data_IF_778061716976
#
_entry.id   IF_778061716976
#
_cell.length_a   1.000
_cell.length_b   1.000
_cell.length_c   1.000
_cell.angle_alpha   90.00
_cell.angle_beta   90.00
_cell.angle_gamma   90.00
#
_symmetry.space_group_name_H-M   'P 1'
#
loop_
_entity.id
_entity.type
_entity.pdbx_description
1 polymer ?
#
# COMPACT_ATOMS: atom_id res chain seq x y z
N UNK A 1 15.93 -1.83 17.03
CA UNK A 1 15.73 0.05 17.36
C UNK A 1 15.63 0.53 16.41
N UNK A 2 14.94 0.94 15.90
CA UNK A 2 14.34 1.68 14.50
C UNK A 2 15.12 3.77 14.94
N UNK A 3 15.91 4.18 14.85
CA UNK A 3 15.94 5.30 14.78
C UNK A 3 14.66 6.44 14.06
N UNK A 4 14.08 6.93 15.37
CA UNK A 4 13.38 7.36 15.19
C UNK A 4 13.69 8.72 14.43
N UNK A 5 13.81 9.31 13.13
CA UNK A 5 14.31 10.79 12.87
C UNK A 5 13.09 11.51 12.73
N UNK A 6 13.22 12.57 13.79
CA UNK A 6 12.27 13.33 14.59
C UNK A 6 11.91 14.51 13.32
N UNK A 7 12.85 14.94 12.24
CA UNK A 7 13.18 16.09 11.10
C UNK A 7 13.40 15.62 9.90
N UNK A 8 13.57 14.29 9.77
CA UNK A 8 14.59 13.67 8.32
C UNK A 8 13.08 14.28 7.40
N UNK A 9 14.11 14.46 6.16
CA UNK A 9 13.61 14.50 4.83
C UNK A 9 12.66 13.36 4.24
N UNK A 10 11.91 13.25 3.44
CA UNK A 10 11.07 11.88 3.27
C UNK A 10 11.86 11.32 2.87
N UNK A 11 11.98 9.73 3.32
CA UNK A 11 12.66 8.70 2.59
C UNK A 11 11.55 8.79 1.26
N UNK A 12 12.36 8.58 0.23
CA UNK A 12 11.49 7.87 -1.25
C UNK A 12 12.31 7.04 -2.33
N UNK A 13 12.04 5.96 -2.76
CA UNK A 13 12.89 5.04 -2.85
C UNK A 13 11.72 4.24 -4.09
N UNK A 14 12.40 4.21 -5.15
CA UNK A 14 12.23 3.67 -6.42
C UNK A 14 12.93 2.30 -6.89
N UNK A 15 12.73 1.32 -6.86
CA UNK A 15 13.37 -0.15 -7.23
C UNK A 15 12.72 -0.98 -8.19
N UNK A 16 13.54 -1.51 -9.38
CA UNK A 16 13.04 -2.08 -10.19
C UNK A 16 13.43 -3.73 -9.86
N UNK A 17 13.37 -4.87 -9.80
CA UNK A 17 13.56 -6.22 -9.96
C UNK A 17 13.53 -7.23 -10.98
N UNK A 18 14.04 -8.07 -11.30
CA UNK A 18 13.72 -8.76 -12.40
C UNK A 18 14.43 -10.37 -11.54
N UNK A 19 14.37 -10.57 -9.83
CA UNK A 19 14.30 -11.80 -9.35
C UNK A 19 13.40 -11.43 -7.88
N UNK A 20 12.56 -12.81 -8.36
CA UNK A 20 11.74 -13.01 -6.94
C UNK A 20 12.26 -12.94 -5.80
N UNK A 21 13.68 -13.21 -5.42
CA UNK A 21 14.05 -13.22 -4.34
C UNK A 21 14.42 -12.39 -3.69
N UNK A 22 15.11 -11.30 -4.31
CA UNK A 22 15.60 -9.87 -3.94
C UNK A 22 14.66 -9.15 -4.27
N UNK A 23 12.97 -9.12 -4.74
CA UNK A 23 12.12 -8.69 -4.50
C UNK A 23 11.37 -8.53 -3.63
N UNK A 24 11.74 -10.23 -2.79
CA UNK A 24 10.59 -11.13 -1.60
C UNK A 24 11.60 -9.80 -0.55
N UNK A 25 12.94 -10.15 -0.55
CA UNK A 25 13.76 -9.25 0.63
C UNK A 25 13.57 -7.92 0.70
N UNK A 26 12.82 -7.31 -0.76
CA UNK A 26 12.66 -5.59 -0.39
C UNK A 26 11.19 -5.26 0.24
N UNK A 27 10.39 -6.60 -0.11
CA UNK A 27 8.85 -5.99 0.49
C UNK A 27 9.05 -6.80 1.45
N UNK A 28 9.81 -7.53 2.62
CA UNK A 28 9.90 -7.85 4.12
C UNK A 28 9.35 -6.49 5.01
N UNK A 29 9.89 -5.13 4.62
CA UNK A 29 9.64 -3.82 5.97
C UNK A 29 8.17 -3.71 5.78
N UNK A 30 7.74 -4.24 4.37
CA UNK A 30 6.55 -3.97 4.16
C UNK A 30 5.36 -5.40 4.96
N UNK A 31 6.15 -5.99 6.01
CA UNK A 31 5.34 -7.22 6.38
C UNK A 31 5.01 -8.24 5.74
N UNK A 32 5.48 -8.14 4.55
CA UNK A 32 5.56 -9.62 3.93
C UNK A 32 6.85 -10.54 3.85
N UNK A 33 6.78 -11.61 4.41
CA UNK A 33 8.03 -12.07 4.93
C UNK A 33 8.26 -13.39 4.05
N UNK A 34 7.03 -13.70 3.03
CA UNK A 34 6.60 -14.69 2.61
C UNK A 34 6.21 -14.50 1.24
N UNK A 35 7.15 -14.82 0.04
CA UNK A 35 6.20 -14.23 -1.47
C UNK A 35 6.80 -15.36 -2.40
N UNK A 36 5.79 -16.14 -3.37
CA UNK A 36 5.61 -17.43 -4.09
C UNK A 36 5.24 -16.90 -5.24
N UNK A 37 5.70 -17.14 -6.44
CA UNK A 37 5.41 -16.92 -7.62
C UNK A 37 4.49 -18.31 -8.20
N UNK A 38 3.25 -18.03 -8.80
CA UNK A 38 2.28 -19.30 -8.96
C UNK A 38 2.03 -18.98 -10.74
N UNK A 39 2.70 -17.88 -11.17
CA UNK A 39 2.91 -18.75 -12.86
C UNK A 39 4.03 -18.47 -13.49
N UNK A 40 4.11 -19.30 -14.42
CA UNK A 40 5.41 -19.83 -15.17
C UNK A 40 5.94 -17.95 -15.45
N UNK A 41 7.04 -18.33 -15.95
CA UNK A 41 8.32 -17.17 -16.88
C UNK A 41 9.09 -16.66 -15.83
N UNK A 42 9.91 -15.44 -16.25
CA UNK A 42 10.75 -14.34 -15.32
C UNK A 42 10.06 -13.59 -15.05
N UNK A 43 10.38 -13.19 -13.87
CA UNK A 43 9.64 -11.90 -12.84
C UNK A 43 10.09 -10.60 -12.99
N UNK A 44 9.63 -10.05 -13.08
CA UNK A 44 9.61 -8.24 -13.63
C UNK A 44 8.65 -7.93 -12.12
N UNK A 45 9.53 -7.15 -11.36
CA UNK A 45 8.55 -6.38 -9.74
C UNK A 45 9.08 -4.91 -9.93
N UNK A 46 8.40 -3.73 -9.79
CA UNK A 46 8.73 -2.92 -9.13
C UNK A 46 8.17 -2.40 -7.96
N UNK A 47 8.87 -1.72 -6.83
CA UNK A 47 8.78 -0.97 -5.80
C UNK A 47 9.00 0.73 -5.44
N UNK A 48 8.03 1.14 -5.45
CA UNK A 48 7.68 2.67 -4.88
C UNK A 48 7.48 2.22 -3.51
N UNK A 49 8.68 3.43 -2.65
CA UNK A 49 8.08 3.51 -1.29
C UNK A 49 8.44 5.08 -0.63
N UNK A 50 7.63 6.03 -0.40
CA UNK A 50 7.52 7.12 -0.02
C UNK A 50 7.32 6.96 2.13
N UNK A 51 8.16 7.59 2.83
CA UNK A 51 8.20 7.76 4.23
C UNK A 51 8.36 9.07 4.73
N UNK A 52 7.16 9.56 5.31
CA UNK A 52 6.43 11.21 5.57
C UNK A 52 6.41 10.69 7.09
N UNK A 53 6.77 9.58 7.60
CA UNK A 53 6.90 9.37 9.30
C UNK A 53 5.81 8.79 9.52
N UNK A 54 4.73 9.32 10.01
CA UNK A 54 3.31 8.75 10.45
C UNK A 54 2.06 8.21 9.01
N UNK A 55 3.03 8.68 8.23
CA UNK A 55 2.04 8.04 6.24
C UNK A 55 3.53 7.69 5.98
N UNK A 56 3.12 6.38 5.30
CA UNK A 56 3.83 5.96 4.07
C UNK A 56 2.72 5.05 2.68
N UNK A 57 3.86 5.44 1.71
CA UNK A 57 2.85 4.86 0.97
C UNK A 57 3.64 3.97 -0.38
N UNK A 58 3.47 3.10 -0.05
CA UNK A 58 3.88 2.10 -1.20
C UNK A 58 2.86 1.43 -2.59
N UNK A 59 3.63 1.53 -3.48
CA UNK A 59 2.94 0.93 -4.89
C UNK A 59 4.42 0.08 -5.41
N UNK A 60 3.45 -1.34 -5.65
CA UNK A 60 3.81 -2.21 -6.18
C UNK A 60 3.30 -2.62 -7.61
N UNK A 61 4.36 -2.90 -8.32
CA UNK A 61 4.08 -3.80 -9.63
C UNK A 61 4.38 -5.06 -9.76
N UNK A 62 4.47 -6.22 -10.51
CA UNK A 62 4.44 -7.05 -10.64
C UNK A 62 3.84 -7.99 -11.96
N UNK A 63 5.00 -8.55 -12.55
CA UNK A 63 4.25 -9.26 -14.01
C UNK A 63 3.95 -10.67 -13.92
N UNK A 64 3.73 -11.40 -12.71
CA UNK A 64 3.69 -12.66 -12.81
C UNK A 64 2.87 -12.81 -11.17
N UNK A 65 1.28 -13.82 -11.36
CA UNK A 65 0.94 -13.94 -10.41
C UNK A 65 1.78 -14.68 -9.29
N UNK A 66 1.51 -13.70 -8.48
CA UNK A 66 2.00 -14.30 -6.30
C UNK A 66 1.44 -14.45 -5.23
N UNK A 67 2.18 -15.16 -4.20
CA UNK A 67 0.78 -15.24 -3.07
C UNK A 67 1.83 -14.58 -2.00
N UNK A 68 1.81 -13.83 -1.37
CA UNK A 68 1.89 -12.75 -0.24
C UNK A 68 1.37 -13.36 1.64
N UNK A 69 2.33 -14.19 2.00
CA UNK A 69 2.16 -13.94 3.25
C UNK A 69 2.91 -13.12 4.29
N UNK A 70 2.74 -13.55 5.55
CA UNK A 70 3.57 -12.25 6.78
C UNK A 70 2.46 -11.23 7.47
N UNK A 71 3.27 -11.16 8.64
CA UNK A 71 2.49 -10.45 9.99
C UNK A 71 2.58 -9.02 9.84
N UNK A 72 1.17 -8.56 10.00
CA UNK A 72 1.37 -6.83 9.98
C UNK A 72 1.44 -6.19 11.10
N UNK A 73 2.04 -5.28 10.88
CA UNK A 73 2.16 -4.10 11.79
C UNK A 73 1.73 -4.02 13.23
N UNK A 74 2.12 -3.98 14.08
CA UNK A 74 1.37 -3.27 15.30
C UNK A 74 1.26 -2.34 15.62
N UNK A 75 1.92 -1.47 15.00
CA UNK A 75 2.30 0.13 15.10
C UNK A 75 1.12 0.38 13.99
N UNK A 76 0.81 0.08 12.73
CA UNK A 76 0.48 1.14 11.13
C UNK A 76 -0.58 0.03 10.99
N UNK A 77 -1.58 1.05 10.92
CA UNK A 77 -2.82 0.13 9.80
C UNK A 77 -2.51 0.44 8.54
N UNK A 78 -2.44 -0.51 7.37
CA UNK A 78 -2.59 -0.79 5.86
C UNK A 78 -3.79 -0.57 5.01
N UNK A 79 -3.42 0.13 4.71
CA UNK A 79 -4.98 0.31 3.61
C UNK A 79 -4.04 -0.19 2.31
N UNK A 80 -4.92 -1.14 1.75
CA UNK A 80 -4.53 -1.66 0.08
C UNK A 80 -5.89 -1.40 -1.05
N UNK A 81 -5.09 -1.35 -1.77
CA UNK A 81 -6.31 -1.07 -3.25
C UNK A 81 -5.14 -1.81 -4.42
N UNK A 82 -6.15 -2.46 -5.27
CA UNK A 82 -5.75 -2.98 -6.55
C UNK A 82 -6.12 -2.17 -7.45
N UNK A 83 -5.03 -1.95 -7.98
CA UNK A 83 -5.04 -0.99 -9.69
C UNK A 83 -4.73 -1.92 -10.94
N UNK A 84 -5.75 -2.32 -11.81
CA UNK A 84 -5.44 -3.46 -12.69
C UNK A 84 -6.17 -2.41 -13.82
N UNK A 85 -5.97 -2.39 -15.24
CA UNK A 85 -6.82 -1.75 -16.49
C UNK A 85 -8.15 -2.97 -16.45
N UNK A 86 -7.67 -4.21 -16.26
CA UNK A 86 -9.00 -5.35 -16.56
C UNK A 86 -9.40 -6.12 -14.80
N UNK A 87 -10.57 -5.83 -14.89
CA UNK A 87 -11.26 -6.55 -13.94
C UNK A 87 -10.68 -7.98 -13.41
N UNK A 88 -9.35 -7.64 -12.91
CA UNK A 88 -8.27 -9.48 -12.21
C UNK A 88 -8.59 -9.10 -11.01
N UNK A 89 -8.80 -9.92 -10.33
CA UNK A 89 -8.94 -10.08 -8.96
C UNK A 89 -7.63 -10.09 -7.89
N UNK A 90 -7.77 -9.55 -6.52
CA UNK A 90 -6.59 -9.91 -5.83
C UNK A 90 -7.71 -10.83 -5.18
N UNK A 91 -7.30 -11.69 -4.27
CA UNK A 91 -7.74 -12.48 -3.13
C UNK A 91 -7.22 -12.57 -2.09
N UNK A 92 -7.86 -11.48 -0.77
CA UNK A 92 -6.81 -11.51 0.86
C UNK A 92 -7.90 -12.58 1.30
N UNK A 93 -7.38 -13.31 1.86
CA UNK A 93 -7.57 -13.78 2.81
C UNK A 93 -8.93 -14.63 2.75
N UNK A 94 -9.06 -15.62 1.52
CA UNK A 94 -9.77 -16.17 0.38
C UNK A 94 -11.10 -15.45 -0.01
N UNK A 95 -10.90 -14.06 0.86
CA UNK A 95 -12.15 -13.46 -0.38
C UNK A 95 -11.29 -12.70 -1.83
N UNK A 96 -12.38 -12.28 -2.65
CA UNK A 96 -12.11 -11.60 -3.72
C UNK A 96 -12.14 -10.31 -3.87
N UNK A 97 -11.11 -9.24 -4.00
CA UNK A 97 -10.80 -8.25 -4.22
C UNK A 97 -10.92 -7.24 -5.23
N UNK A 98 -11.98 -6.83 -5.66
CA UNK A 98 -12.28 -6.02 -6.24
C UNK A 98 -11.58 -4.60 -7.00
N UNK A 99 -11.43 -3.65 -8.07
CA UNK A 99 -11.24 -2.58 -8.42
C UNK A 99 -11.81 -1.42 -6.89
N UNK A 100 -12.35 -1.53 -6.52
CA UNK A 100 -13.70 -0.52 -5.98
C UNK A 100 -13.60 -1.30 -4.25
N UNK A 101 -12.40 -1.79 -3.63
CA UNK A 101 -12.05 -2.15 -2.60
C UNK A 101 -10.67 -2.00 -2.05
N UNK A 102 -11.56 -1.27 -0.68
CA UNK A 102 -10.05 -0.75 -0.05
C UNK A 102 -10.14 -1.85 1.20
N UNK A 103 -8.75 -2.62 1.18
CA UNK A 103 -8.59 -3.89 2.40
C UNK A 103 -7.76 -3.80 2.62
N UNK A 104 -6.95 -4.88 3.90
CA UNK A 104 -5.91 -5.00 4.29
C UNK A 104 -6.12 -4.67 5.83
N UNK A 105 -6.67 -3.77 6.50
CA UNK A 105 -6.99 -2.86 7.28
C UNK A 105 -6.97 -3.56 8.78
N UNK A 106 -7.59 -4.74 8.59
CA UNK A 106 -7.81 -5.22 10.42
C UNK A 106 -6.36 -5.87 10.72
N UNK A 107 -5.94 -5.06 11.44
CA UNK A 107 -4.25 -5.33 12.67
C UNK A 107 -4.72 -6.84 12.94
N UNK A 108 -5.14 -7.38 13.53
CA UNK A 108 -5.60 -8.83 13.99
C UNK A 108 -5.41 -9.98 13.26
N UNK A 109 -5.27 -9.85 11.95
CA UNK A 109 -5.17 -10.75 10.50
C UNK A 109 -3.92 -10.32 10.17
N UNK A 110 -3.14 -11.44 9.86
CA UNK A 110 -1.81 -11.85 9.36
C UNK A 110 -2.01 -11.37 7.66
N UNK A 111 -1.19 -11.16 7.05
CA UNK A 111 -0.98 -10.77 5.35
C UNK A 111 -1.33 -12.10 5.31
N UNK A 112 -2.80 -12.45 3.96
CA UNK A 112 -2.31 -13.46 3.41
C UNK A 112 -3.02 -12.57 1.95
N UNK A 113 -2.46 -12.68 1.01
CA UNK A 113 -2.80 -11.91 -0.42
C UNK A 113 -2.45 -12.79 -1.80
N UNK A 114 -3.60 -13.19 -2.45
CA UNK A 114 -3.12 -13.79 -4.03
C UNK A 114 -3.47 -12.81 -4.67
N UNK A 115 -2.01 -12.07 -5.76
CA UNK A 115 -2.57 -11.06 -6.95
C UNK A 115 -1.99 -12.10 -8.34
N UNK A 116 -3.11 -11.27 -9.42
CA UNK A 116 -2.68 -12.04 -10.48
C UNK A 116 -1.37 -11.57 -11.36
N UNK A 117 -1.24 -11.46 -12.47
CA UNK A 117 -0.17 -11.14 -12.90
C UNK A 117 -0.71 -9.46 -13.37
N UNK A 118 0.45 -8.69 -13.83
CA UNK A 118 0.79 -7.60 -14.33
C UNK A 118 -0.57 -6.28 -13.27
N UNK A 119 -0.45 -6.42 -12.09
CA UNK A 119 -0.95 -6.52 -11.05
C UNK A 119 -0.51 -5.27 -10.32
N UNK A 120 -1.07 -4.17 -10.61
CA UNK A 120 -0.51 -2.91 -9.45
C UNK A 120 -1.34 -2.53 -8.28
N UNK A 121 -0.36 -3.08 -7.45
CA UNK A 121 -0.79 -2.83 -5.75
C UNK A 121 -0.47 -1.20 -4.94
N UNK A 122 -1.71 -0.71 -4.37
CA UNK A 122 -1.03 0.38 -3.78
C UNK A 122 -1.48 0.23 -2.38
N UNK A 123 -0.39 0.69 -1.37
CA UNK A 123 -0.98 0.62 0.40
C UNK A 123 -0.44 1.75 0.54
N UNK A 124 -1.38 2.49 1.79
CA UNK A 124 -1.28 3.74 2.32
C UNK A 124 -1.07 3.13 4.15
N UNK A 125 0.04 2.68 4.35
CA UNK A 125 0.03 2.77 5.81
C UNK A 125 0.23 4.15 6.82
N UNK A 126 -0.57 4.13 7.34
CA UNK A 126 -0.96 5.18 8.69
C UNK A 126 -0.35 4.93 10.52
N UNK A 127 0.44 5.12 11.12
CA UNK A 127 0.14 4.85 12.48
C UNK A 127 -0.96 5.24 13.25
N UNK A 128 -1.28 4.05 13.64
CA UNK A 128 -2.35 3.52 14.60
C UNK A 128 -2.69 4.30 15.45
N UNK A 129 -1.63 5.10 16.14
CA UNK A 129 -2.07 6.32 17.29
C UNK A 129 -2.94 7.35 16.55
N UNK A 130 -1.70 8.11 15.51
CA UNK A 130 -2.38 8.98 14.71
C UNK A 130 -3.69 9.00 13.71
N UNK A 131 -4.03 7.59 13.43
CA UNK A 131 -5.29 7.52 12.72
C UNK A 131 -6.29 7.54 13.48
N UNK A 132 -6.11 6.72 14.72
CA UNK A 132 -7.58 6.82 15.89
C UNK A 132 -7.85 8.63 16.15
N UNK A 133 -6.83 8.85 16.31
CA UNK A 133 -6.47 10.36 16.85
C UNK A 133 -7.31 11.17 15.99
N UNK A 134 -6.95 11.21 14.37
CA UNK A 134 -7.09 12.09 13.77
C UNK A 134 -8.99 12.13 13.56
N UNK A 135 -9.56 10.57 13.39
CA UNK A 135 -10.40 10.27 13.27
C UNK A 135 -11.63 10.78 14.63
N UNK A 136 -11.11 10.66 15.65
CA UNK A 136 -11.91 11.38 16.76
C UNK A 136 -11.75 12.93 16.81
N UNK A 137 -11.05 13.35 16.07
CA UNK A 137 -10.79 15.22 15.84
C UNK A 137 -12.06 15.11 14.54
N UNK A 138 -12.20 14.34 13.55
CA UNK A 138 -13.19 14.10 12.77
C UNK A 138 -14.67 13.86 13.44
N UNK A 139 -14.31 13.45 14.15
CA UNK A 139 -16.29 13.00 14.82
C UNK A 139 -16.25 11.99 14.32
N UNK A 140 -15.60 11.04 13.60
CA UNK A 140 -15.63 9.38 13.38
C UNK A 140 -15.34 8.55 14.19
N UNK A 141 -16.31 7.84 15.09
CA UNK A 141 -16.31 6.64 15.84
C UNK A 141 -15.90 5.52 15.06
N UNK A 142 -14.18 4.99 14.70
CA UNK A 142 -14.21 3.83 14.17
C UNK A 142 -14.13 2.57 15.11
N UNK A 143 -15.25 1.93 15.41
CA UNK A 143 -15.07 0.71 16.06
C UNK A 143 -14.30 -0.45 15.75
N UNK A 144 -13.77 -1.38 16.55
CA UNK A 144 -13.19 -2.20 15.97
C UNK A 144 -13.98 -3.18 15.15
N UNK A 145 -14.78 -2.88 15.57
CA UNK A 145 -15.73 -4.13 14.32
C UNK A 145 -16.09 -3.52 12.99
N UNK A 146 -15.52 -2.21 12.47
CA UNK A 146 -15.25 -1.84 10.99
C UNK A 146 -14.11 -2.36 10.99
N UNK A 147 -13.33 -2.31 11.43
CA UNK A 147 -11.93 -2.58 11.12
C UNK A 147 -11.36 -4.37 10.95
N UNK A 148 -12.48 -5.24 11.54
CA UNK A 148 -12.22 -6.64 11.49
C UNK A 148 -13.03 -7.22 10.03
N UNK A 149 -13.80 -5.84 9.61
CA UNK A 149 -14.18 -7.24 8.52
C UNK A 149 -12.80 -6.77 7.27
N UNK A 150 -11.71 -6.13 7.80
CA UNK A 150 -10.79 -6.12 6.55
C UNK A 150 -10.86 -5.95 5.05
N UNK A 151 -11.78 -5.69 4.78
CA UNK A 151 -12.49 -5.38 3.11
C UNK A 151 -13.22 -4.32 3.15
N UNK A 152 -13.50 -3.40 2.30
CA UNK A 152 -14.88 -2.70 2.53
C UNK A 152 -14.99 -2.08 0.82
N UNK A 153 -15.95 -2.63 0.30
CA UNK A 153 -16.80 -2.22 -0.96
C UNK A 153 -16.87 -0.51 -0.72
N UNK A 154 -16.38 0.07 -1.70
CA UNK A 154 -17.17 1.60 -1.56
C UNK A 154 -17.39 1.63 -3.09
N UNK A 155 -18.59 2.95 -2.64
CA UNK A 155 -19.22 3.63 -3.63
C UNK A 155 -18.28 3.67 -4.37
N UNK A 156 -18.37 3.55 -6.38
CA UNK A 156 -17.32 4.86 -7.36
C UNK A 156 -16.86 5.99 -7.35
N UNK A 157 -17.96 6.47 -6.49
CA UNK A 157 -18.07 8.19 -6.64
C UNK A 157 -17.34 8.57 -5.17
N UNK A 158 -17.54 7.76 -4.20
CA UNK A 158 -16.72 8.00 -3.03
C UNK A 158 -15.02 7.32 -3.19
N UNK A 159 -15.01 6.59 -4.18
CA UNK A 159 -13.74 6.18 -3.88
C UNK A 159 -12.65 7.17 -5.05
N UNK A 160 -13.51 7.80 -6.18
CA UNK A 160 -12.55 8.54 -7.06
C UNK A 160 -11.50 9.04 -6.61
N UNK A 161 -11.93 10.03 -5.43
CA UNK A 161 -10.74 11.10 -5.33
C UNK A 161 -9.52 10.27 -4.94
N UNK A 162 -9.39 9.60 -3.57
CA UNK A 162 -8.73 8.74 -3.68
C UNK A 162 -8.14 7.89 -4.39
N UNK A 163 -8.79 7.25 -5.02
CA UNK A 163 -7.99 6.42 -7.12
C UNK A 163 -7.09 7.94 -7.65
N UNK A 164 -7.73 8.76 -7.79
CA UNK A 164 -7.11 9.97 -8.42
C UNK A 164 -5.81 10.37 -8.02
N UNK A 165 -5.74 10.40 -6.61
CA UNK A 165 -5.07 10.54 -5.63
C UNK A 165 -3.70 9.57 -5.81
N UNK A 166 -3.95 8.33 -5.79
CA UNK A 166 -2.73 7.62 -5.54
C UNK A 166 -2.55 6.75 -7.19
N UNK A 167 -3.13 7.51 -8.14
CA UNK A 167 -2.39 7.30 -9.57
C UNK A 167 -1.66 8.58 -10.19
N UNK A 168 -1.88 9.81 -9.48
CA UNK A 168 -1.48 10.68 -8.90
C UNK A 168 0.50 10.74 -8.35
N UNK A 169 0.20 10.48 -7.48
CA UNK A 169 1.36 9.57 -6.73
C UNK A 169 2.55 8.64 -7.48
N UNK A 170 1.79 7.57 -7.53
CA UNK A 170 2.33 6.35 -8.89
C UNK A 170 3.37 7.12 -9.83
N UNK A 171 2.41 8.11 -10.58
CA UNK A 171 2.26 8.95 -12.02
C UNK A 171 3.93 9.97 -11.07
N UNK A 172 4.10 10.20 -9.98
CA UNK A 172 5.53 11.01 -9.33
C UNK A 172 6.68 10.43 -9.40
N UNK A 173 6.06 8.82 -9.22
CA UNK A 173 7.05 7.65 -8.76
C UNK A 173 7.86 7.39 -10.19
N UNK A 174 6.98 7.45 -11.31
CA UNK A 174 7.39 6.92 -12.45
C UNK A 174 7.95 7.64 -13.06
N UNK A 175 7.85 9.16 -12.98
CA UNK A 175 8.49 10.53 -13.67
C UNK A 175 9.47 11.59 -13.53
N UNK A 176 10.08 11.64 -12.17
CA UNK A 176 10.49 12.15 -11.25
C UNK A 176 11.91 11.92 -10.78
N UNK A 177 12.63 12.66 -10.86
CA UNK A 177 14.03 12.57 -10.34
C UNK A 177 13.73 12.62 -8.47
N UNK A 178 14.98 11.69 -7.69
CA UNK A 178 14.20 11.52 -6.27
C UNK A 178 14.18 12.90 -5.58
N UNK A 179 14.58 14.02 -5.31
CA UNK A 179 14.53 15.08 -4.86
C UNK A 179 13.10 15.82 -5.71
N UNK A 180 13.00 15.96 -6.75
CA UNK A 180 11.95 16.61 -7.03
C UNK A 180 10.06 15.77 -6.83
N UNK A 181 10.94 14.48 -7.01
CA UNK A 181 9.32 13.52 -6.24
C UNK A 181 9.33 13.85 -5.07
N UNK A 182 10.58 13.93 -3.96
CA UNK A 182 10.04 14.28 -2.60
C UNK A 182 9.14 15.46 -2.30
N UNK A 183 9.64 16.69 -3.44
CA UNK A 183 9.03 17.92 -3.50
C UNK A 183 7.78 17.96 -3.35
N UNK A 184 7.20 17.71 -3.95
CA UNK A 184 5.93 17.00 -5.47
C UNK A 184 5.01 16.20 -4.34
N UNK A 185 5.73 15.03 -3.89
CA UNK A 185 4.67 14.30 -3.01
C UNK A 185 4.29 14.67 -1.50
N UNK A 186 5.60 15.85 -0.64
CA UNK A 186 5.32 16.58 -0.09
C UNK A 186 3.91 17.81 0.29
N UNK A 187 3.73 18.31 -1.14
CA UNK A 187 3.02 19.40 -1.56
C UNK A 187 1.68 18.57 -1.64
N UNK A 188 1.55 17.49 -2.52
CA UNK A 188 0.34 16.61 -2.47
C UNK A 188 -0.14 16.49 -1.32
N UNK A 189 0.65 15.88 -0.56
CA UNK A 189 -0.09 15.66 0.92
C UNK A 189 0.02 16.58 1.63
N UNK A 190 0.28 17.79 1.73
CA UNK A 190 -0.45 18.95 2.39
C UNK A 190 -1.40 19.64 1.79
N UNK A 191 -1.31 18.99 0.46
CA UNK A 191 -2.84 19.76 -0.20
C UNK A 191 -4.41 18.98 0.25
N UNK A 192 -3.88 17.27 0.36
CA UNK A 192 -5.13 16.97 0.34
C UNK A 192 -5.10 15.91 1.71
N UNK A 193 -4.53 16.25 2.55
CA UNK A 193 -4.63 15.83 3.89
C UNK A 193 -4.93 16.96 5.08
N UNK A 194 -4.93 17.89 4.65
CA UNK A 194 -5.13 19.11 5.49
C UNK A 194 -6.12 19.85 5.19
#
# INVERSE_FOLDING_TARGET
MSEHNPHGNPLVLSRQFNDLDRFREAIKPLNVTECTQLSPGGFLGTINFADFGNLKFTHLYQNQATKGNGRKSIDDIAFSMVFHPNLIQAISHGCAVGKYDLFGFDPTREVDIVVDKDVHLVMTSVNKCAFYTLSEQMGYNLTVKVMQNNALSLHPTSLRPLRAFYEEITHVFNTQTSLLMQLQMQSLIMEDFL
#
